data_IF_737401682168
#
_entry.id   IF_737401682168
#
_cell.length_a   1.000
_cell.length_b   1.000
_cell.length_c   1.000
_cell.angle_alpha   90.00
_cell.angle_beta   90.00
_cell.angle_gamma   90.00
#
_symmetry.space_group_name_H-M   'P 1'
#
loop_
_entity.id
_entity.type
_entity.pdbx_description
1 polymer ?
#
# COMPACT_ATOMS: atom_id res chain seq x y z
N UNK A 1 -3.65 -17.32 -10.99
CA UNK A 1 -2.94 -17.64 -12.19
C UNK A 1 -2.21 -15.92 -12.52
N UNK A 2 -3.78 -15.32 -12.87
CA UNK A 2 -3.14 -13.98 -13.18
C UNK A 2 -2.74 -12.67 -12.23
N UNK A 3 -2.70 -13.04 -10.81
CA UNK A 3 -2.36 -12.28 -9.43
C UNK A 3 -0.84 -12.67 -9.57
N UNK A 4 -0.52 -13.82 -9.95
CA UNK A 4 1.21 -14.01 -9.57
C UNK A 4 2.06 -13.14 -10.87
N UNK A 5 1.07 -13.25 -11.85
CA UNK A 5 2.19 -13.27 -13.38
C UNK A 5 1.87 -11.64 -12.96
N UNK A 6 0.98 -10.76 -12.21
CA UNK A 6 0.67 -9.04 -12.31
C UNK A 6 2.19 -8.93 -11.49
N UNK A 7 2.53 -9.35 -10.30
CA UNK A 7 2.95 -9.18 -9.43
C UNK A 7 4.54 -9.17 -9.66
N UNK A 8 4.93 -10.24 -10.46
CA UNK A 8 6.25 -11.00 -11.06
C UNK A 8 6.28 -10.11 -12.10
N UNK A 9 5.47 -9.25 -13.28
CA UNK A 9 5.94 -8.39 -14.24
C UNK A 9 6.47 -7.41 -13.91
N UNK A 10 5.56 -6.49 -12.51
CA UNK A 10 5.78 -5.21 -11.87
C UNK A 10 7.10 -5.47 -11.33
N UNK A 11 7.32 -6.62 -10.35
CA UNK A 11 8.92 -6.69 -9.68
C UNK A 11 10.15 -6.64 -10.77
N UNK A 12 9.66 -7.40 -12.05
CA UNK A 12 10.60 -7.40 -13.36
C UNK A 12 10.59 -5.53 -13.92
N UNK A 13 9.73 -5.01 -14.30
CA UNK A 13 9.52 -3.70 -14.89
C UNK A 13 10.22 -2.99 -13.45
N UNK A 14 10.19 -2.77 -12.20
CA UNK A 14 10.48 -2.30 -11.37
C UNK A 14 11.96 -2.55 -11.66
N UNK A 15 13.13 -3.67 -11.44
CA UNK A 15 14.03 -3.67 -11.75
C UNK A 15 14.76 -3.53 -12.65
N UNK A 16 14.11 -3.38 -13.96
CA UNK A 16 15.02 -2.91 -15.16
C UNK A 16 14.81 -1.39 -15.09
N UNK A 17 14.05 -0.35 -14.95
CA UNK A 17 13.86 0.35 -14.57
C UNK A 17 14.90 1.12 -13.72
N UNK A 18 15.08 0.77 -12.35
CA UNK A 18 15.87 0.82 -11.85
C UNK A 18 17.30 0.92 -11.85
N UNK A 19 17.72 -0.63 -12.61
CA UNK A 19 18.77 0.01 -13.08
C UNK A 19 19.37 0.48 -14.26
N UNK A 20 18.55 1.41 -14.78
CA UNK A 20 18.61 2.20 -15.41
C UNK A 20 18.43 3.55 -14.98
N UNK A 21 18.75 3.90 -13.81
CA UNK A 21 18.56 4.88 -13.03
C UNK A 21 17.09 5.79 -13.02
N UNK A 22 16.04 5.11 -13.10
CA UNK A 22 14.54 5.93 -13.20
C UNK A 22 14.33 5.77 -11.45
N UNK A 23 13.71 6.27 -11.20
CA UNK A 23 13.46 6.58 -9.56
C UNK A 23 12.32 5.52 -8.74
N UNK A 24 12.69 4.87 -8.24
CA UNK A 24 11.57 4.19 -7.61
C UNK A 24 9.52 4.93 -8.18
N UNK A 25 9.63 5.91 -7.60
CA UNK A 25 8.61 6.92 -7.34
C UNK A 25 7.71 7.05 -9.14
N UNK A 26 8.76 7.42 -10.29
CA UNK A 26 8.09 7.24 -12.06
C UNK A 26 7.93 5.95 -12.29
N UNK A 27 8.45 4.81 -11.70
CA UNK A 27 8.04 3.34 -11.86
C UNK A 27 6.86 3.12 -11.46
N UNK A 28 6.88 3.70 -10.47
CA UNK A 28 5.51 3.17 -9.63
C UNK A 28 3.95 3.78 -9.78
N UNK A 29 4.45 5.22 -10.55
CA UNK A 29 3.30 6.14 -10.83
C UNK A 29 3.11 5.48 -12.73
N UNK A 30 4.18 4.82 -13.60
CA UNK A 30 4.04 4.20 -14.59
C UNK A 30 3.36 3.04 -14.05
N UNK A 31 3.65 1.68 -13.41
CA UNK A 31 2.88 0.67 -12.38
C UNK A 31 1.60 0.79 -12.66
N UNK A 32 1.26 1.87 -11.89
CA UNK A 32 -0.03 2.46 -11.06
C UNK A 32 -1.00 2.29 -13.04
N UNK A 33 -0.71 3.04 -14.17
CA UNK A 33 -1.10 3.21 -15.25
C UNK A 33 -1.11 2.00 -15.94
N UNK A 34 -0.39 0.89 -16.11
CA UNK A 34 -0.37 -0.09 -16.84
C UNK A 34 -1.29 -1.26 -15.90
N UNK A 35 -0.77 -0.98 -14.61
CA UNK A 35 -2.27 -1.97 -14.36
C UNK A 35 -3.72 -1.81 -14.77
N UNK A 36 -3.85 -0.29 -14.62
CA UNK A 36 -5.54 -0.23 -15.16
C UNK A 36 -5.36 -0.37 -17.15
N UNK A 37 -4.14 -0.22 -17.51
CA UNK A 37 -4.25 -0.60 -18.96
C UNK A 37 -4.59 -2.00 -19.27
N UNK A 38 -3.52 -2.83 -18.69
CA UNK A 38 -3.27 -4.28 -19.23
C UNK A 38 -3.29 -5.32 -17.62
N UNK A 39 -3.30 -4.77 -16.72
CA UNK A 39 -3.22 -5.60 -15.73
C UNK A 39 -2.03 -5.92 -15.47
N UNK A 40 -0.78 -5.07 -15.95
CA UNK A 40 0.41 -5.41 -15.92
C UNK A 40 0.69 -6.78 -16.81
N UNK A 41 0.05 -7.15 -17.68
CA UNK A 41 -0.09 -8.23 -18.53
C UNK A 41 0.97 -7.46 -19.67
N UNK A 42 1.83 -8.26 -20.57
CA UNK A 42 2.70 -7.73 -21.72
C UNK A 42 1.75 -8.19 -23.43
N UNK A 43 0.94 -9.63 -22.76
CA UNK A 43 0.88 -9.91 -24.55
C UNK A 43 -0.87 -10.18 -24.30
N UNK A 44 -1.34 -8.65 -24.12
CA UNK A 44 -3.11 -8.67 -24.32
C UNK A 44 -3.03 -7.30 -25.49
N UNK A 45 -4.18 -7.44 -26.09
CA UNK A 45 -4.94 -7.06 -26.86
C UNK A 45 -6.07 -5.90 -25.71
N UNK A 46 -6.44 -4.64 -26.35
CA UNK A 46 -7.45 -3.73 -25.36
C UNK A 46 -8.66 -3.99 -25.04
N UNK A 47 -9.06 -4.42 -24.52
CA UNK A 47 -10.15 -4.63 -23.85
C UNK A 47 -11.08 -3.15 -24.64
N UNK A 48 -11.97 -3.82 -25.66
CA UNK A 48 -13.18 -2.79 -25.87
C UNK A 48 -13.14 -2.25 -27.61
N UNK A 49 -11.83 -2.76 -28.37
CA UNK A 49 -11.40 -3.02 -29.65
C UNK A 49 -10.92 -1.38 -29.80
N UNK A 50 -10.44 -0.69 -29.00
CA UNK A 50 -9.35 0.48 -29.38
C UNK A 50 -8.36 0.60 -30.06
N UNK A 51 -8.01 -0.50 -30.16
CA UNK A 51 -6.83 -1.29 -31.14
C UNK A 51 -5.46 -1.15 -30.34
N UNK A 52 -5.09 -0.66 -29.03
CA UNK A 52 -4.00 -0.68 -28.21
C UNK A 52 -3.77 -2.35 -27.61
N UNK A 53 -2.26 -2.16 -27.73
CA UNK A 53 -1.85 -3.60 -27.17
C UNK A 53 -0.68 -3.35 -25.99
N UNK A 54 -0.81 -4.32 -25.26
CA UNK A 54 0.53 -4.71 -24.33
C UNK A 54 0.26 -3.83 -22.99
N UNK A 55 1.48 -3.22 -22.19
CA UNK A 55 2.06 -3.07 -21.04
C UNK A 55 1.32 -1.68 -20.94
N UNK A 56 1.26 -0.71 -21.64
CA UNK A 56 0.87 0.68 -21.96
C UNK A 56 -0.07 0.81 -23.45
N UNK A 57 -0.65 0.08 -23.28
CA UNK A 57 -1.68 0.03 -24.53
C UNK A 57 -1.03 0.63 -26.12
N UNK A 58 -0.32 0.44 -26.26
CA UNK A 58 0.34 1.03 -27.64
C UNK A 58 -0.54 0.92 -28.63
N UNK A 59 -1.50 2.35 -29.45
CA UNK A 59 -2.21 2.47 -30.41
C UNK A 59 -1.49 3.60 -31.64
N UNK A 60 -1.51 2.28 -32.53
CA UNK A 60 -2.22 1.56 -33.00
C UNK A 60 -0.56 0.40 -32.58
N UNK A 61 -1.18 -1.07 -32.17
CA UNK A 61 -0.75 -1.95 -32.06
C UNK A 61 0.92 -2.40 -32.67
N UNK A 62 1.10 -1.96 -34.57
CA UNK A 62 2.23 -2.23 -35.05
C UNK A 62 2.72 -1.01 -34.81
N UNK A 63 2.45 0.22 -33.72
CA UNK A 63 3.44 0.79 -33.11
C UNK A 63 4.67 0.24 -32.45
N UNK A 64 4.27 -0.83 -31.85
CA UNK A 64 5.34 -1.86 -31.07
C UNK A 64 5.96 -2.96 -31.86
N UNK A 65 4.77 -3.70 -32.39
CA UNK A 65 5.50 -4.57 -33.44
C UNK A 65 6.19 -4.92 -34.37
N UNK A 66 6.17 -3.66 -35.32
CA UNK A 66 7.04 -3.15 -36.20
C UNK A 66 8.12 -3.09 -35.51
N UNK A 67 8.41 -1.99 -34.55
CA UNK A 67 9.82 -1.61 -33.70
C UNK A 67 10.05 -3.02 -33.48
N UNK A 68 9.65 -3.63 -32.30
CA UNK A 68 10.06 -5.35 -31.93
C UNK A 68 10.91 -6.20 -33.04
N UNK A 69 10.04 -6.26 -34.34
CA UNK A 69 10.06 -7.21 -35.58
C UNK A 69 11.51 -6.97 -36.29
N UNK A 70 11.43 -5.25 -36.46
CA UNK A 70 12.75 -5.04 -36.82
C UNK A 70 13.79 -4.90 -36.23
N UNK A 71 13.74 -5.26 -34.79
CA UNK A 71 15.01 -5.75 -33.93
C UNK A 71 15.09 -7.13 -33.76
N UNK A 72 13.75 -7.94 -34.44
CA UNK A 72 14.65 -9.50 -34.08
C UNK A 72 13.39 -9.81 -32.73
N UNK A 73 13.20 -9.06 -32.21
CA UNK A 73 12.77 -9.14 -30.74
C UNK A 73 11.04 -9.52 -30.25
N UNK A 74 10.58 -10.15 -29.62
CA UNK A 74 9.56 -10.63 -29.50
C UNK A 74 8.82 -9.94 -28.62
N UNK A 75 7.74 -8.79 -29.36
CA UNK A 75 6.96 -8.39 -28.76
C UNK A 75 6.10 -8.44 -27.79
N UNK A 76 5.47 -9.21 -27.69
CA UNK A 76 4.70 -10.37 -26.34
C UNK A 76 5.55 -10.38 -25.08
N UNK A 77 6.63 -10.11 -25.35
CA UNK A 77 7.22 -10.39 -23.60
C UNK A 77 6.89 -8.63 -22.63
N UNK A 78 7.43 -9.04 -21.57
CA UNK A 78 7.47 -7.72 -20.42
C UNK A 78 8.92 -7.08 -21.05
N UNK A 79 9.91 -7.79 -21.42
CA UNK A 79 11.54 -7.60 -21.44
C UNK A 79 11.18 -6.41 -22.80
N UNK A 80 10.91 -6.95 -24.00
CA UNK A 80 10.44 -6.22 -25.40
C UNK A 80 9.89 -4.76 -24.79
N UNK A 81 8.79 -4.89 -24.20
CA UNK A 81 7.91 -3.42 -24.10
C UNK A 81 8.76 -3.03 -23.14
N UNK A 82 9.49 -3.13 -22.01
CA UNK A 82 10.66 -2.13 -21.39
C UNK A 82 11.41 -1.60 -22.45
N UNK A 83 12.16 -2.48 -23.09
CA UNK A 83 12.89 -1.71 -23.96
C UNK A 83 12.14 -0.75 -24.56
N UNK A 84 11.06 -0.72 -25.40
CA UNK A 84 10.46 -0.36 -26.24
C UNK A 84 10.17 1.21 -25.58
N UNK A 85 10.06 1.46 -24.46
CA UNK A 85 9.21 2.48 -23.25
C UNK A 85 10.80 3.03 -23.46
N UNK A 86 11.74 2.76 -22.98
CA UNK A 86 13.51 3.10 -22.55
C UNK A 86 13.61 3.90 -24.33
N UNK A 87 13.42 3.16 -25.39
CA UNK A 87 13.85 3.54 -26.46
C UNK A 87 13.31 4.72 -26.70
N UNK A 88 11.89 4.86 -26.57
CA UNK A 88 11.01 6.28 -26.62
C UNK A 88 11.17 7.08 -25.89
N UNK A 89 12.31 7.20 -24.71
CA UNK A 89 12.64 8.16 -23.56
C UNK A 89 14.22 8.65 -24.50
N UNK A 90 14.90 7.64 -24.52
CA UNK A 90 16.06 8.02 -25.35
C UNK A 90 15.93 8.78 -26.85
N UNK A 91 15.07 8.23 -27.72
CA UNK A 91 14.20 9.37 -28.34
C UNK A 91 13.38 10.25 -28.81
N UNK A 92 12.87 10.74 -27.45
CA UNK A 92 11.99 11.96 -27.04
C UNK A 92 10.65 11.80 -27.65
N UNK A 93 10.33 10.50 -27.84
CA UNK A 93 8.88 10.21 -28.44
C UNK A 93 7.89 9.59 -27.22
N UNK A 94 6.69 9.64 -27.54
CA UNK A 94 5.37 9.57 -26.86
C UNK A 94 5.05 10.05 -25.28
N UNK A 95 5.82 10.91 -25.12
CA UNK A 95 6.02 11.96 -23.63
C UNK A 95 6.15 12.95 -24.71
N UNK A 96 4.85 13.87 -23.98
CA UNK A 96 3.78 15.09 -24.59
C UNK A 96 4.11 16.23 -23.11
N UNK A 97 4.62 17.03 -23.32
CA UNK A 97 4.62 18.16 -21.84
C UNK A 97 3.20 18.80 -22.31
N UNK A 98 2.65 18.87 -21.23
CA UNK A 98 1.18 19.55 -21.34
C UNK A 98 1.18 20.78 -20.25
N UNK A 99 0.27 21.63 -20.13
CA UNK A 99 0.27 22.72 -19.27
C UNK A 99 -0.06 22.27 -17.86
N UNK A 100 -0.75 21.47 -17.35
CA UNK A 100 -0.78 20.68 -16.22
C UNK A 100 0.59 20.04 -15.78
N UNK A 101 0.80 19.46 -16.42
CA UNK A 101 2.11 18.46 -15.73
C UNK A 101 3.59 18.96 -16.91
N UNK A 102 4.00 20.21 -16.65
CA UNK A 102 4.93 20.64 -17.72
C UNK A 102 6.82 20.25 -17.90
N UNK A 103 6.40 18.59 -17.41
CA UNK A 103 7.76 17.40 -17.20
C UNK A 103 7.89 17.56 -18.60
N UNK A 104 9.11 17.11 -19.00
CA UNK A 104 10.41 16.29 -20.14
C UNK A 104 9.66 14.93 -19.73
N UNK A 105 10.07 13.72 -19.97
CA UNK A 105 10.21 12.65 -20.00
C UNK A 105 10.98 12.41 -18.86
N UNK A 106 12.38 13.07 -19.63
CA UNK A 106 13.88 12.74 -18.71
C UNK A 106 13.44 13.38 -16.80
N UNK A 107 12.97 14.29 -17.01
CA UNK A 107 12.59 14.93 -15.69
C UNK A 107 11.86 13.93 -14.97
N UNK A 108 10.73 13.72 -16.14
CA UNK A 108 9.62 12.71 -14.76
C UNK A 108 10.93 10.93 -14.27
N UNK A 109 11.24 10.86 -15.45
CA UNK A 109 12.12 9.50 -14.26
C UNK A 109 12.99 9.81 -13.78
N UNK A 110 13.54 11.40 -13.47
CA UNK A 110 14.46 11.65 -12.46
C UNK A 110 13.40 12.38 -10.91
N UNK A 111 12.33 12.51 -11.25
CA UNK A 111 11.87 12.82 -10.08
C UNK A 111 11.11 12.35 -8.66
N UNK A 112 10.74 12.48 -7.81
CA UNK A 112 10.99 12.42 -6.81
C UNK A 112 9.78 12.58 -5.99
N UNK A 113 8.99 13.05 -6.83
CA UNK A 113 6.99 13.36 -6.52
C UNK A 113 7.06 12.22 -6.47
N UNK A 114 5.44 12.26 -5.32
CA UNK A 114 4.87 11.19 -5.23
C UNK A 114 4.33 10.41 -6.06
N UNK A 115 4.56 8.77 -6.10
CA UNK A 115 4.35 7.70 -6.94
C UNK A 115 2.27 8.46 -7.61
N UNK A 116 1.67 8.61 -6.79
CA UNK A 116 0.37 9.27 -7.09
C UNK A 116 0.19 10.47 -7.98
N UNK A 117 1.12 11.11 -7.89
CA UNK A 117 1.38 12.58 -8.59
C UNK A 117 2.26 11.82 -9.77
N UNK A 118 2.93 11.36 -10.10
CA UNK A 118 3.51 10.35 -11.34
C UNK A 118 2.94 9.97 -12.14
N UNK A 119 1.66 9.10 -11.36
CA UNK A 119 0.72 8.42 -12.11
C UNK A 119 0.16 9.70 -12.68
N UNK A 120 -0.13 10.39 -12.45
CA UNK A 120 -1.46 11.46 -12.80
C UNK A 120 -0.52 11.85 -14.30
N UNK A 121 1.19 12.44 -13.90
CA UNK A 121 2.07 12.37 -14.85
C UNK A 121 1.97 11.66 -16.26
N UNK A 122 1.77 10.88 -16.30
CA UNK A 122 2.17 9.77 -17.07
C UNK A 122 0.95 9.34 -17.88
N UNK A 123 -0.12 9.63 -17.33
CA UNK A 123 -1.44 9.20 -18.16
C UNK A 123 -1.69 10.33 -19.09
N UNK A 124 -1.69 11.95 -18.47
CA UNK A 124 -1.61 13.36 -19.09
C UNK A 124 -0.17 13.09 -20.15
N UNK A 125 0.58 13.13 -19.59
CA UNK A 125 1.67 13.08 -20.56
C UNK A 125 2.15 12.07 -21.57
N UNK A 126 2.27 10.35 -21.34
CA UNK A 126 2.63 9.36 -22.44
C UNK A 126 1.12 9.00 -22.60
N UNK A 127 0.11 9.12 -22.04
CA UNK A 127 -1.02 8.51 -22.25
C UNK A 127 -2.04 9.34 -23.13
N UNK A 128 -2.28 10.59 -22.57
CA UNK A 128 -3.04 11.02 -23.15
C UNK A 128 -5.04 10.86 -23.55
N UNK A 129 -5.14 10.19 -22.93
CA UNK A 129 -6.53 9.51 -23.15
C UNK A 129 -7.88 11.03 -22.98
N UNK A 130 -9.04 10.80 -23.32
CA UNK A 130 -9.77 11.79 -23.28
C UNK A 130 -10.42 12.00 -21.86
N UNK A 131 -10.29 10.90 -21.18
CA UNK A 131 -10.85 11.27 -19.33
C UNK A 131 -9.34 10.67 -18.86
N UNK A 132 -8.04 11.40 -18.45
CA UNK A 132 -7.39 10.98 -17.83
C UNK A 132 -7.98 11.27 -16.10
N UNK A 133 -8.97 11.47 -15.54
CA UNK A 133 -8.99 11.64 -14.42
C UNK A 133 -9.25 10.01 -14.19
N UNK A 134 -8.32 8.81 -13.27
CA UNK A 134 -8.97 7.97 -13.22
C UNK A 134 -8.04 7.12 -11.59
N UNK A 135 -9.06 7.72 -10.73
CA UNK A 135 -8.21 7.73 -9.25
C UNK A 135 -7.71 6.27 -9.05
N UNK A 136 -7.97 5.15 -9.04
CA UNK A 136 -7.70 3.87 -9.32
C UNK A 136 -6.32 4.04 -9.33
N UNK A 137 -5.49 4.63 -10.62
CA UNK A 137 -4.09 4.89 -11.17
C UNK A 137 -3.46 5.12 -10.30
N UNK A 138 -3.81 6.51 -9.31
CA UNK A 138 -3.21 6.80 -8.17
C UNK A 138 -2.93 6.43 -6.99
N UNK A 139 -4.02 5.65 -6.81
CA UNK A 139 -3.86 4.68 -5.58
C UNK A 139 -3.07 3.47 -6.03
N UNK A 140 -3.03 2.42 -6.87
CA UNK A 140 -2.13 1.73 -7.50
C UNK A 140 -0.92 2.13 -7.19
N UNK A 141 0.13 3.18 -8.11
CA UNK A 141 0.93 3.65 -7.76
C UNK A 141 1.59 3.93 -6.47
N UNK A 142 0.54 4.34 -5.85
CA UNK A 142 1.10 4.41 -4.01
C UNK A 142 1.15 2.72 -3.59
N UNK A 143 0.41 2.19 -4.05
CA UNK A 143 0.70 0.24 -3.76
C UNK A 143 1.96 -0.43 -3.76
N UNK A 144 1.89 -0.11 -5.23
CA UNK A 144 3.66 -0.51 -6.30
C UNK A 144 4.57 0.24 -4.90
N UNK A 145 4.59 1.57 -5.31
CA UNK A 145 6.09 2.27 -4.33
C UNK A 145 5.69 1.74 -2.80
N UNK A 146 4.80 1.46 -2.20
CA UNK A 146 5.05 1.12 -0.90
C UNK A 146 5.87 -0.74 -0.87
N UNK A 147 4.92 -1.24 -1.78
CA UNK A 147 5.67 -3.06 -2.47
C UNK A 147 6.95 -3.54 -2.74
N UNK A 148 7.19 -2.38 -3.80
CA UNK A 148 8.59 -2.80 -4.57
C UNK A 148 9.55 -1.71 -3.48
N UNK A 149 9.59 -0.44 -3.66
CA UNK A 149 10.53 0.39 -3.31
C UNK A 149 10.79 0.65 -1.68
N UNK A 150 10.12 -0.54 -0.90
CA UNK A 150 9.99 -0.60 0.46
C UNK A 150 9.54 0.42 1.25
N UNK A 151 8.88 1.12 0.27
CA UNK A 151 8.20 2.75 0.75
C UNK A 151 7.60 2.01 2.47
N UNK A 152 8.07 2.27 3.83
CA UNK A 152 7.06 2.05 4.80
C UNK A 152 6.42 3.40 4.61
N UNK A 153 5.07 3.31 4.82
CA UNK A 153 3.95 4.28 4.27
C UNK A 153 4.44 5.79 5.17
N UNK A 154 4.59 6.52 4.77
CA UNK A 154 5.36 8.02 4.58
C UNK A 154 4.83 8.53 5.48
N UNK A 155 4.80 8.47 6.88
CA UNK A 155 5.26 8.89 8.30
C UNK A 155 5.24 7.97 9.50
N UNK A 156 7.15 8.26 9.38
CA UNK A 156 7.29 7.91 10.87
C UNK A 156 5.91 8.34 11.88
N UNK A 157 5.09 7.55 12.08
CA UNK A 157 3.81 7.44 13.37
C UNK A 157 4.77 8.03 14.54
N UNK A 158 4.70 10.18 14.50
CA UNK A 158 4.46 10.61 15.57
C UNK A 158 4.06 9.84 16.46
N UNK A 159 4.70 9.63 17.25
CA UNK A 159 4.33 8.68 18.72
C UNK A 159 2.63 8.67 19.38
N UNK A 160 1.81 7.99 18.78
CA UNK A 160 0.58 8.84 18.88
C UNK A 160 -1.02 9.12 17.86
N UNK A 161 0.11 8.52 16.61
CA UNK A 161 -0.92 8.65 15.38
C UNK A 161 -1.29 7.49 14.94
N UNK A 162 -2.98 7.46 14.58
CA UNK A 162 -2.84 5.80 13.64
C UNK A 162 -2.07 5.60 12.32
N UNK A 163 -1.46 4.12 12.53
CA UNK A 163 -1.08 3.68 11.20
C UNK A 163 -2.33 3.07 10.05
N UNK A 164 -1.81 3.16 8.68
CA UNK A 164 -2.64 2.92 7.60
C UNK A 164 -2.11 2.26 6.63
N UNK A 165 -2.92 1.30 6.33
CA UNK A 165 -3.19 0.39 4.87
C UNK A 165 -3.69 0.96 3.88
N UNK A 166 -3.59 0.72 2.79
CA UNK A 166 -4.63 0.64 1.76
C UNK A 166 -4.71 -0.70 0.96
N UNK A 167 -5.79 -1.39 0.93
CA UNK A 167 -6.53 -2.52 0.77
C UNK A 167 -6.01 -2.55 -0.78
N UNK A 168 -5.29 -3.84 -1.34
CA UNK A 168 -4.99 -3.97 -2.75
C UNK A 168 -5.11 -4.98 -3.46
N UNK A 169 -5.47 -5.45 -4.66
CA UNK A 169 -5.90 -6.28 -5.38
C UNK A 169 -5.14 -7.97 -4.75
N UNK A 170 -5.48 -8.71 -4.70
CA UNK A 170 -4.90 -9.92 -3.70
C UNK A 170 -4.67 -10.10 -2.39
N UNK A 171 -4.94 -8.80 -1.80
CA UNK A 171 -5.14 -8.64 -0.46
C UNK A 171 -6.24 -9.51 0.05
N UNK A 172 -6.08 -10.26 1.28
CA UNK A 172 -7.36 -10.92 2.66
C UNK A 172 -7.26 -9.65 3.69
N UNK A 173 -8.19 -9.90 4.03
CA UNK A 173 -8.68 -9.07 5.64
C UNK A 173 -7.20 -9.73 6.57
N UNK A 174 -7.11 -11.41 6.61
CA UNK A 174 -7.44 -11.93 7.37
C UNK A 174 -5.26 -12.27 7.47
N UNK A 175 -4.75 -11.83 5.43
CA UNK A 175 -3.22 -11.81 5.66
C UNK A 175 -3.00 -10.23 5.94
N UNK A 176 -3.35 -9.16 5.60
CA UNK A 176 -3.49 -7.84 6.34
C UNK A 176 -2.97 -8.59 7.59
N UNK A 177 -4.22 -9.50 9.03
CA UNK A 177 -4.25 -9.31 10.12
C UNK A 177 -2.86 -9.67 9.96
N UNK A 178 -2.65 -10.42 9.36
CA UNK A 178 -0.98 -11.42 10.24
C UNK A 178 -0.35 -10.29 10.14
N UNK A 179 0.13 -9.41 8.98
CA UNK A 179 0.91 -9.03 8.63
C UNK A 179 1.42 -8.03 8.79
N UNK A 180 0.30 -7.39 9.88
CA UNK A 180 0.08 -6.22 11.27
C UNK A 180 0.41 -6.65 12.45
N UNK A 181 0.45 -7.97 12.71
CA UNK A 181 0.57 -8.70 13.78
C UNK A 181 -1.55 -8.09 14.90
N UNK A 182 -2.71 -8.02 13.91
CA UNK A 182 -4.04 -7.67 14.59
C UNK A 182 -4.77 -8.83 14.20
N UNK A 183 -6.12 -8.77 15.28
CA UNK A 183 -6.96 -9.52 14.72
C UNK A 183 -8.03 -9.03 13.67
N UNK A 184 -8.67 -9.50 12.90
CA UNK A 184 -9.76 -9.34 12.03
C UNK A 184 -10.84 -8.42 12.67
N UNK A 185 -11.67 -8.97 13.82
CA UNK A 185 -12.24 -8.14 14.46
C UNK A 185 -11.72 -6.90 15.19
N UNK A 186 -10.21 -6.52 15.71
CA UNK A 186 -10.05 -5.26 15.67
C UNK A 186 -10.15 -4.84 14.43
N UNK A 187 -9.46 -5.23 13.16
CA UNK A 187 -9.18 -4.64 12.25
C UNK A 187 -11.01 -4.17 11.52
N UNK A 188 -11.63 -4.44 11.88
CA UNK A 188 -12.91 -4.11 11.73
C UNK A 188 -13.59 -3.17 12.29
N UNK A 189 -13.31 -3.40 13.74
CA UNK A 189 -13.78 -2.65 14.59
C UNK A 189 -12.77 -1.09 14.39
N UNK A 190 -11.93 -0.96 13.95
CA UNK A 190 -10.94 -0.06 13.90
C UNK A 190 -11.37 1.05 13.04
N UNK A 191 -12.06 0.39 11.72
CA UNK A 191 -12.36 0.42 10.29
C UNK A 191 -13.95 0.64 10.30
N UNK A 192 -15.26 0.62 10.97
CA UNK A 192 -16.39 0.19 11.49
C UNK A 192 -16.62 -0.63 10.15
N UNK A 193 -16.00 -1.78 9.82
CA UNK A 193 -15.97 -3.05 8.78
C UNK A 193 -17.15 -3.84 9.40
N UNK A 194 -18.60 -4.06 8.91
CA UNK A 194 -19.73 -4.85 9.11
C UNK A 194 -19.77 -6.03 8.88
N UNK A 195 -18.86 -6.02 7.33
CA UNK A 195 -18.79 -7.43 6.64
C UNK A 195 -17.34 -7.62 6.23
N UNK A 196 -16.54 -8.30 7.16
CA UNK A 196 -15.19 -8.56 6.75
C UNK A 196 -15.00 -8.98 5.29
N UNK A 197 -16.20 -9.41 4.27
CA UNK A 197 -15.96 -10.27 2.68
C UNK A 197 -15.86 -8.93 1.71
N UNK A 198 -16.53 -7.86 2.64
CA UNK A 198 -16.54 -6.34 2.04
C UNK A 198 -15.51 -5.25 2.05
N UNK A 199 -14.66 -5.65 1.65
CA UNK A 199 -13.65 -4.86 1.37
C UNK A 199 -13.28 -4.33 -0.29
N UNK A 200 -12.88 -2.99 -0.37
CA UNK A 200 -12.85 -2.83 -1.79
C UNK A 200 -11.33 -2.18 -2.39
N UNK A 201 -10.51 -2.28 -3.30
CA UNK A 201 -9.69 -2.30 -3.41
C UNK A 201 -9.36 -0.74 -3.49
N UNK A 202 -7.87 0.02 -2.87
CA UNK A 202 -8.05 1.21 -2.54
C UNK A 202 -8.80 1.30 -1.61
N UNK A 203 -9.04 0.70 -0.61
CA UNK A 203 -10.25 0.94 0.89
C UNK A 203 -8.74 1.67 1.83
N UNK A 204 -9.14 2.33 2.38
CA UNK A 204 -7.85 2.82 3.58
C UNK A 204 -8.40 2.24 4.80
N UNK A 205 -7.27 1.09 5.51
CA UNK A 205 -7.91 0.39 6.60
C UNK A 205 -6.54 1.32 7.84
N UNK A 206 -7.29 1.48 8.86
CA UNK A 206 -6.39 1.55 10.71
C UNK A 206 -6.45 0.55 10.77
N UNK A 207 -4.69 -0.13 10.24
CA UNK A 207 -3.90 -1.23 10.93
C UNK A 207 -3.55 -1.28 12.16
N UNK A 208 -2.97 -0.36 12.96
CA UNK A 208 -2.51 -0.18 13.60
C UNK A 208 -3.21 1.43 14.45
N UNK A 209 -3.59 1.02 15.64
CA UNK A 209 -4.16 2.37 16.60
C UNK A 209 -2.91 3.03 16.72
N UNK A 210 -2.84 4.43 16.48
CA UNK A 210 -1.62 5.44 17.22
C UNK A 210 -2.18 5.40 18.63
N UNK A 211 -1.26 5.23 19.48
CA UNK A 211 -1.35 5.78 20.61
C UNK A 211 -1.48 6.98 20.93
N UNK A 212 -2.65 7.84 20.51
CA UNK A 212 -3.13 8.89 20.96
C UNK A 212 -3.82 8.59 22.26
N UNK A 213 -3.47 9.49 23.55
CA UNK A 213 -3.36 8.68 25.28
C UNK A 213 -4.20 8.13 25.51
N UNK A 214 -4.34 6.84 25.57
CA UNK A 214 -5.46 5.73 26.38
C UNK A 214 -4.68 6.09 27.47
N UNK A 215 -5.28 7.39 28.41
CA UNK A 215 -5.84 7.25 29.68
C UNK A 215 -6.13 6.20 29.93
N UNK A 216 -4.65 5.66 31.13
CA UNK A 216 -5.25 4.39 31.23
C UNK A 216 -6.59 4.09 32.41
N UNK A 217 -7.33 3.29 31.55
CA UNK A 217 -8.15 2.77 32.43
C UNK A 217 -8.33 2.22 33.87
N UNK A 218 -9.23 2.83 34.28
CA UNK A 218 -9.41 2.16 35.70
C UNK A 218 -10.91 1.72 36.61
N UNK A 219 -10.68 0.36 37.36
CA UNK A 219 -12.17 0.01 37.94
C UNK A 219 -11.83 -0.25 39.17
N UNK A 220 -12.53 -0.20 39.91
CA UNK A 220 -12.58 0.09 41.41
C UNK A 220 -13.82 -1.55 41.57
N UNK A 221 -12.79 -1.95 42.20
CA UNK A 221 -13.08 -3.37 43.11
C UNK A 221 -14.06 -3.17 43.89
N UNK A 222 -15.03 -4.38 43.35
CA UNK A 222 -16.09 -4.49 43.92
C UNK A 222 -16.31 -5.84 45.18
N UNK A 223 -17.64 -6.29 45.71
CA UNK A 223 -17.96 -6.83 46.70
C UNK A 223 -18.07 -8.37 45.50
N UNK A 224 -16.87 -9.51 45.79
CA UNK A 224 -17.09 -10.93 44.74
C UNK A 224 -16.35 -10.82 43.64
N UNK A 225 -15.43 -9.34 43.25
CA UNK A 225 -14.72 -9.88 42.49
C UNK A 225 -13.55 -10.56 42.35
N UNK A 226 -12.89 -11.22 41.88
CA UNK A 226 -12.04 -12.08 41.58
C UNK A 226 -10.96 -11.28 40.84
N UNK A 227 -9.25 -11.47 40.96
CA UNK A 227 -8.55 -11.07 40.05
C UNK A 227 -8.76 -11.13 38.66
N UNK A 228 -8.86 -12.80 38.65
CA UNK A 228 -9.04 -13.61 37.63
C UNK A 228 -10.72 -12.88 36.56
N UNK A 229 -11.14 -13.04 37.41
CA UNK A 229 -12.65 -12.12 36.50
C UNK A 229 -12.17 -10.90 36.22
N UNK A 230 -11.79 -9.93 37.04
CA UNK A 230 -10.89 -8.47 36.45
C UNK A 230 -10.78 -8.74 35.00
N UNK A 231 -9.22 -9.72 35.31
CA UNK A 231 -8.63 -9.85 34.06
C UNK A 231 -9.48 -9.77 32.58
N UNK A 232 -10.27 -11.34 32.74
CA UNK A 232 -11.23 -11.84 31.70
C UNK A 232 -12.04 -10.23 30.79
N UNK A 233 -12.77 -9.91 32.17
CA UNK A 233 -13.75 -8.79 31.40
C UNK A 233 -12.88 -7.29 31.40
N UNK A 234 -11.46 -7.46 31.69
CA UNK A 234 -10.89 -6.21 30.93
C UNK A 234 -9.99 -6.67 29.50
N UNK A 235 -9.67 -7.78 29.20
CA UNK A 235 -9.11 -8.40 28.11
C UNK A 235 -7.67 -8.13 28.30
N UNK A 236 -6.88 -8.25 30.58
CA UNK A 236 -6.04 -8.52 30.77
C UNK A 236 -5.43 -9.91 31.34
N UNK A 237 -4.29 -10.03 31.18
CA UNK A 237 -3.99 -10.89 32.23
C UNK A 237 -3.41 -10.87 33.71
N UNK A 238 -3.74 -11.92 34.55
CA UNK A 238 -3.50 -11.78 35.93
C UNK A 238 -2.24 -11.04 35.98
N UNK A 239 -0.97 -11.26 35.35
CA UNK A 239 0.34 -11.20 35.47
C UNK A 239 0.52 -9.54 35.06
N UNK A 240 -0.43 -9.65 34.02
CA UNK A 240 -0.57 -7.63 33.78
C UNK A 240 -0.86 -6.66 34.54
N UNK A 241 -2.33 -7.27 34.95
CA UNK A 241 -2.71 -6.74 36.62
C UNK A 241 -1.83 -6.58 37.79
N UNK A 242 -1.18 -7.81 38.07
CA UNK A 242 -0.10 -7.37 39.49
C UNK A 242 0.98 -6.59 38.64
N UNK A 243 1.04 -6.42 37.86
CA UNK A 243 2.38 -5.67 37.45
C UNK A 243 2.18 -4.12 37.13
N UNK A 244 1.52 -3.82 36.56
CA UNK A 244 0.10 -2.38 36.93
C UNK A 244 -0.06 -2.21 37.79
N UNK A 245 -0.24 -2.72 38.79
CA UNK A 245 -1.01 -2.54 40.11
C UNK A 245 -0.48 -2.59 41.67
N UNK A 246 1.09 -3.34 41.39
CA UNK A 246 2.13 -3.54 42.34
C UNK A 246 1.55 -4.48 43.20
N UNK A 247 1.00 -5.28 42.72
CA UNK A 247 -0.09 -6.72 43.23
C UNK A 247 0.79 -7.97 43.46
N UNK A 248 1.40 -7.91 44.89
CA UNK A 248 2.51 -9.33 44.93
C UNK A 248 1.40 -10.44 45.64
N UNK A 249 0.29 -10.74 45.88
CA UNK A 249 -0.52 -11.82 45.67
C UNK A 249 -1.48 -11.65 45.11
N UNK A 250 -2.05 -12.50 44.12
CA UNK A 250 -3.36 -12.14 42.97
C UNK A 250 -4.51 -12.36 43.92
N UNK A 251 -4.20 -13.18 45.00
CA UNK A 251 -5.55 -13.52 45.85
C UNK A 251 -5.53 -12.38 46.87
N UNK A 252 -5.31 -11.80 47.26
CA UNK A 252 -5.47 -10.28 48.35
C UNK A 252 -5.64 -8.73 47.62
N UNK A 253 -6.92 -9.41 46.97
CA UNK A 253 -7.93 -7.83 46.74
C UNK A 253 -8.57 -7.46 47.36
N UNK A 254 -8.86 -6.11 47.61
CA UNK A 254 -9.70 -5.83 48.82
C UNK A 254 -11.05 -4.97 47.66
N UNK A 255 -12.26 -4.98 48.69
CA UNK A 255 -13.61 -4.13 47.74
C UNK A 255 -12.93 -2.31 47.94
N UNK A 256 -13.34 -1.69 46.85
CA UNK A 256 -12.96 0.10 47.24
C UNK A 256 -11.07 0.08 46.26
N UNK A 257 -10.57 -0.96 46.31
CA UNK A 257 -9.02 -0.85 45.57
C UNK A 257 -9.50 -0.58 43.92
N UNK A 258 -9.01 0.58 43.57
CA UNK A 258 -8.32 1.11 42.49
C UNK A 258 -7.40 0.59 40.96
N UNK A 259 -7.65 -0.23 40.77
CA UNK A 259 -6.82 -1.10 39.42
C UNK A 259 -6.49 -0.33 37.91
N UNK A 260 -6.14 -0.26 37.74
CA UNK A 260 -5.63 -0.23 36.19
C UNK A 260 -5.49 -1.40 35.05
N UNK A 261 -6.60 -1.29 34.81
CA UNK A 261 -7.22 -2.50 34.19
C UNK A 261 -6.91 -2.11 32.35
N UNK A 262 -6.19 -0.81 31.87
CA UNK A 262 -6.01 -1.10 30.81
C UNK A 262 -4.61 0.00 30.97
N UNK A 263 -3.62 -0.36 30.41
CA UNK A 263 -2.38 0.66 30.76
C UNK A 263 -2.72 1.67 29.68
N UNK A 264 -2.48 2.67 29.53
CA UNK A 264 -2.22 3.74 28.69
C UNK A 264 -0.73 3.67 28.22
N UNK A 265 -0.64 3.72 26.87
CA UNK A 265 0.85 3.16 25.94
C UNK A 265 1.44 4.58 26.29
N UNK A 266 2.61 4.14 27.52
CA UNK A 266 3.79 5.76 27.57
C UNK A 266 5.21 4.43 27.21
N UNK A 267 5.59 4.66 26.76
CA UNK A 267 7.33 4.82 26.28
C UNK A 267 7.93 3.97 27.69
N UNK A 268 8.86 2.87 27.65
CA UNK A 268 9.34 2.60 28.32
C UNK A 268 10.64 3.80 28.50
N UNK A 269 10.74 4.53 29.64
CA UNK A 269 12.10 5.13 29.90
C UNK A 269 13.10 4.00 30.66
N UNK A 270 13.62 2.89 30.00
CA UNK A 270 14.65 2.30 30.73
C UNK A 270 15.74 3.81 31.41
N UNK A 271 15.98 3.51 32.70
CA UNK A 271 16.80 4.25 33.61
C UNK A 271 17.78 3.46 34.41
N UNK A 272 19.18 3.70 33.65
CA UNK A 272 20.31 3.44 34.47
C UNK A 272 20.70 3.27 35.58
#
# INVERSE_FOLDING_TARGET
>A
MQSEDMNSNAKYIYNYFRARGWTAQAICGMLGNMQGDSGIIADIDETGGGGGYGLVQWTPKLKLVNWANDRGLNYRSVDTQCQRIQWELENGLQFIRTKAYPLTFKQYIASTESAAYLAKVFINNYKTPANPNQPNRWAWATNWYNTLAGGQPTSTPTSGEDTYYTFVYGDTLSGICVRFGVTVSQLCSWNNISDPNKIYVGQRLIVKKGGGGSTAKYYNVVSGDILCGIAVRFGATISQLCSWNNISDPNKIYVGQRFIVKKGGGGSTAKY
#
